data_IF_162383818590
#
_entry.id   IF_162383818590
#
_cell.length_a   1.000
_cell.length_b   1.000
_cell.length_c   1.000
_cell.angle_alpha   90.00
_cell.angle_beta   90.00
_cell.angle_gamma   90.00
#
_symmetry.space_group_name_H-M   'P 1'
#
loop_
_entity.id
_entity.type
_entity.pdbx_description
1 polymer ?
#
# COMPACT_ATOMS: atom_id res chain seq x y z
N UNK A 1 12.04 37.52 -5.86
CA UNK A 1 10.73 37.22 -4.89
C UNK A 1 9.69 36.25 -5.48
N UNK A 2 10.44 35.00 -5.29
CA UNK A 2 9.50 33.79 -5.55
C UNK A 2 7.80 34.05 -4.21
N UNK A 3 7.21 34.76 -5.43
CA UNK A 3 5.52 34.37 -4.46
C UNK A 3 4.89 33.36 -4.65
N UNK A 4 4.64 32.84 -3.69
CA UNK A 4 4.17 31.18 -3.26
C UNK A 4 2.35 31.66 -4.07
N UNK A 5 2.02 31.84 -5.33
CA UNK A 5 0.97 32.21 -6.11
C UNK A 5 0.13 30.40 -6.73
N UNK A 6 0.27 30.31 -5.50
CA UNK A 6 -0.93 28.83 -5.58
C UNK A 6 -2.24 28.91 -6.49
N UNK A 7 -1.64 28.11 -7.87
CA UNK A 7 -2.66 28.65 -8.55
C UNK A 7 -4.49 28.36 -8.06
N UNK A 8 -5.67 29.19 -8.34
CA UNK A 8 -6.51 29.21 -7.17
C UNK A 8 -7.41 27.99 -7.97
N UNK A 9 -7.22 27.90 -9.87
CA UNK A 9 -7.83 26.79 -10.34
C UNK A 9 -7.04 24.96 -10.12
N UNK A 10 -5.74 25.39 -9.82
CA UNK A 10 -5.56 23.75 -9.37
C UNK A 10 -5.82 23.64 -7.90
N UNK A 11 -5.78 24.68 -6.95
CA UNK A 11 -6.12 24.79 -5.83
C UNK A 11 -7.70 23.73 -5.30
N UNK A 12 -9.08 24.39 -6.03
CA UNK A 12 -10.00 24.30 -6.47
C UNK A 12 -10.25 22.84 -7.06
N UNK A 13 -9.85 22.51 -8.02
CA UNK A 13 -9.98 21.45 -8.87
C UNK A 13 -9.38 20.11 -8.56
N UNK A 14 -8.47 20.57 -8.28
CA UNK A 14 -7.27 19.35 -8.19
C UNK A 14 -6.53 19.02 -6.52
N UNK A 15 -6.46 19.71 -5.99
CA UNK A 15 -6.29 19.99 -4.21
C UNK A 15 -7.04 19.74 -3.20
N UNK A 16 -8.34 19.98 -3.53
CA UNK A 16 -9.55 20.16 -2.67
C UNK A 16 -10.37 18.76 -2.82
N UNK A 17 -10.86 18.31 -4.17
CA UNK A 17 -10.90 16.67 -4.44
C UNK A 17 -10.21 15.75 -4.05
N UNK A 18 -8.98 16.08 -4.62
CA UNK A 18 -7.92 14.66 -3.78
C UNK A 18 -8.30 14.67 -2.80
N UNK A 19 -7.99 15.74 -1.86
CA UNK A 19 -7.80 15.66 -0.34
C UNK A 19 -9.11 15.04 0.37
N UNK A 20 -10.76 15.70 -0.12
CA UNK A 20 -11.68 14.97 0.24
C UNK A 20 -11.92 13.69 -0.10
N UNK A 21 -11.66 13.17 -1.13
CA UNK A 21 -11.62 12.09 -1.43
C UNK A 21 -10.82 10.93 -0.81
N UNK A 22 -9.61 11.52 -0.14
CA UNK A 22 -8.48 10.31 0.31
C UNK A 22 -9.11 10.30 1.31
N UNK A 23 -9.25 11.49 2.33
CA UNK A 23 -10.25 11.27 3.86
C UNK A 23 -11.28 10.66 3.43
N UNK A 24 -12.53 10.72 2.60
CA UNK A 24 -13.64 9.96 2.50
C UNK A 24 -13.12 8.19 2.17
N UNK A 25 -12.04 8.22 1.57
CA UNK A 25 -11.57 6.26 1.42
C UNK A 25 -11.20 6.15 2.31
N UNK A 26 -9.79 6.94 3.35
CA UNK A 26 -9.62 6.37 4.64
C UNK A 26 -10.70 6.15 5.92
N UNK A 27 -11.67 6.73 5.75
CA UNK A 27 -12.89 6.49 7.04
C UNK A 27 -13.97 5.61 6.48
N UNK A 28 -13.93 5.81 5.33
CA UNK A 28 -14.89 4.36 4.86
C UNK A 28 -13.88 3.09 4.86
N UNK A 29 -12.47 2.94 4.76
CA UNK A 29 -11.92 2.07 4.92
C UNK A 29 -11.64 1.74 6.64
N UNK A 30 -11.52 2.13 7.37
CA UNK A 30 -11.61 2.43 9.01
C UNK A 30 -12.46 1.98 9.57
N UNK A 31 -14.11 2.61 8.92
CA UNK A 31 -15.01 2.00 9.46
C UNK A 31 -15.60 0.51 9.06
N UNK A 32 -15.28 0.54 7.51
CA UNK A 32 -15.41 -0.97 7.22
C UNK A 32 -14.82 -2.04 7.94
N UNK A 33 -13.22 -1.83 8.45
CA UNK A 33 -12.71 -2.29 9.41
C UNK A 33 -13.10 -2.76 11.00
N UNK A 34 -13.42 -1.73 11.03
CA UNK A 34 -14.25 -1.75 12.21
C UNK A 34 -15.32 -2.40 12.49
N UNK A 35 -16.55 -2.14 11.79
CA UNK A 35 -17.86 -2.81 11.67
C UNK A 35 -17.03 -4.33 11.65
N UNK A 36 -16.30 -4.93 10.37
CA UNK A 36 -16.28 -6.39 10.61
C UNK A 36 -15.25 -7.51 11.29
N UNK A 37 -14.23 -6.45 11.94
CA UNK A 37 -13.35 -6.55 13.25
C UNK A 37 -14.15 -6.90 14.78
N UNK A 38 -15.10 -6.71 14.61
CA UNK A 38 -16.30 -6.84 16.09
C UNK A 38 -17.54 -8.00 15.36
N UNK A 39 -17.67 -8.76 14.07
CA UNK A 39 -17.81 -9.57 13.58
C UNK A 39 -17.21 -11.11 13.84
N UNK A 40 -17.74 -11.84 14.88
CA UNK A 40 -16.96 -13.02 14.51
C UNK A 40 -17.11 -13.68 13.74
N UNK A 41 -15.83 -14.67 12.98
CA UNK A 41 -15.88 -15.59 11.61
C UNK A 41 -16.63 -17.10 12.12
N UNK A 42 -17.36 -17.61 11.30
CA UNK A 42 -17.93 -18.98 11.20
C UNK A 42 -17.18 -19.70 11.66
N UNK A 43 -15.27 -19.81 11.64
CA UNK A 43 -14.84 -20.77 11.81
C UNK A 43 -13.93 -20.61 13.54
N UNK A 44 -14.41 -19.49 14.22
CA UNK A 44 -13.89 -19.34 15.24
C UNK A 44 -12.29 -18.80 15.29
N UNK A 45 -12.06 -19.16 14.18
CA UNK A 45 -9.92 -19.09 14.07
C UNK A 45 -9.62 -17.33 13.71
N UNK A 46 -8.44 -17.00 14.53
CA UNK A 46 -7.72 -16.11 14.53
C UNK A 46 -7.15 -16.36 13.19
N UNK A 47 -6.78 -14.87 12.74
CA UNK A 47 -6.05 -14.42 11.13
C UNK A 47 -4.63 -15.38 10.85
N UNK A 48 -3.97 -15.44 12.08
CA UNK A 48 -2.96 -16.45 11.95
C UNK A 48 -3.26 -18.20 11.55
N UNK A 49 -3.74 -18.78 12.15
CA UNK A 49 -4.62 -19.55 12.45
C UNK A 49 -5.45 -20.22 10.62
N UNK A 50 -6.20 -18.63 10.43
CA UNK A 50 -6.59 -18.85 9.04
C UNK A 50 -5.67 -18.95 7.82
N UNK A 51 -4.05 -17.90 7.72
CA UNK A 51 -3.22 -18.45 7.03
C UNK A 51 -2.45 -19.92 7.29
N UNK A 52 -2.79 -20.32 8.15
CA UNK A 52 -1.94 -21.56 8.72
C UNK A 52 -2.83 -23.07 7.61
N UNK A 53 -3.88 -22.79 8.12
CA UNK A 53 -5.17 -23.64 7.38
C UNK A 53 -5.14 -23.34 5.98
N UNK A 54 -4.86 -22.27 5.30
CA UNK A 54 -4.81 -21.95 3.73
C UNK A 54 -3.81 -22.54 3.46
N UNK A 55 -2.72 -22.21 3.50
CA UNK A 55 -1.70 -22.85 3.25
C UNK A 55 -1.53 -24.59 3.24
N UNK A 56 -2.28 -25.29 4.32
CA UNK A 56 -2.58 -26.67 4.26
C UNK A 56 -3.27 -26.87 3.03
N UNK A 57 -4.76 -26.33 2.47
CA UNK A 57 -5.02 -26.32 1.77
C UNK A 57 -4.43 -26.35 0.59
N UNK A 58 -3.63 -25.47 -0.56
CA UNK A 58 -2.87 -24.44 -0.95
C UNK A 58 -1.80 -25.39 -1.49
N UNK A 59 -1.71 -25.16 -2.75
CA UNK A 59 -0.13 -25.68 -2.85
C UNK A 59 0.78 -24.89 -3.15
N UNK A 60 0.89 -23.95 -2.05
CA UNK A 60 1.83 -23.08 -1.52
C UNK A 60 2.84 -23.68 -0.90
N UNK A 61 4.29 -22.52 -1.37
CA UNK A 61 5.39 -22.90 -0.21
C UNK A 61 4.98 -22.24 0.98
N UNK A 62 4.52 -23.04 2.13
CA UNK A 62 4.71 -22.09 3.46
C UNK A 62 5.93 -20.91 3.42
N UNK A 63 5.14 -19.87 4.35
CA UNK A 63 6.47 -19.01 4.49
C UNK A 63 5.95 -18.72 6.21
N UNK A 64 7.11 -17.55 6.54
CA UNK A 64 6.83 -17.18 8.07
C UNK A 64 5.76 -16.11 7.84
N UNK A 65 4.96 -16.44 9.14
CA UNK A 65 4.10 -15.56 9.33
C UNK A 65 4.39 -14.84 10.50
N UNK A 66 4.83 -13.64 10.39
CA UNK A 66 4.83 -12.67 12.18
C UNK A 66 3.44 -12.00 12.40
N UNK A 67 3.97 -11.52 13.58
CA UNK A 67 2.95 -10.49 14.51
C UNK A 67 3.84 -9.26 14.50
N UNK A 68 2.94 -7.92 14.09
CA UNK A 68 3.52 -6.58 14.09
C UNK A 68 2.63 -5.75 15.23
N UNK A 69 3.03 -4.98 15.10
CA UNK A 69 2.40 -3.89 16.09
C UNK A 69 1.60 -2.96 15.03
N UNK A 70 0.47 -2.13 15.83
CA UNK A 70 -0.05 -1.19 15.08
C UNK A 70 -1.63 -2.17 14.40
N UNK A 71 -1.89 -1.22 13.62
CA UNK A 71 -3.59 -2.04 13.05
C UNK A 71 -3.23 -1.76 11.43
N UNK A 72 -4.14 -2.20 11.09
CA UNK A 72 -3.91 -2.13 9.29
C UNK A 72 -2.87 -1.76 8.43
N UNK A 73 -1.88 -2.27 8.94
CA UNK A 73 -0.31 -2.23 8.89
C UNK A 73 -0.18 -3.85 7.98
N UNK A 74 -1.03 -4.54 8.65
CA UNK A 74 -0.85 -6.08 7.55
C UNK A 74 -0.32 -6.22 6.03
N UNK A 75 1.03 -6.75 5.57
CA UNK A 75 1.22 -6.94 4.67
C UNK A 75 2.61 -7.79 4.37
N UNK A 76 2.47 -8.33 3.05
CA UNK A 76 3.60 -9.68 2.93
C UNK A 76 4.52 -9.08 2.18
N UNK A 77 5.69 -9.25 2.53
CA UNK A 77 6.92 -8.81 2.02
C UNK A 77 8.00 -9.59 1.28
N UNK A 78 7.66 -9.32 -0.25
CA UNK A 78 8.11 -10.29 -0.96
C UNK A 78 9.86 -10.63 -1.06
N UNK A 79 10.59 -9.58 -0.29
CA UNK A 79 12.14 -9.32 0.25
C UNK A 79 12.15 -10.30 1.00
N UNK A 80 11.70 -10.12 2.35
CA UNK A 80 11.96 -11.33 3.12
C UNK A 80 11.33 -12.51 3.05
N UNK A 81 10.55 -12.69 2.02
CA UNK A 81 9.21 -14.16 2.21
C UNK A 81 8.55 -13.99 3.10
N UNK A 82 7.97 -13.17 4.01
CA UNK A 82 7.05 -13.32 5.19
C UNK A 82 5.72 -12.60 5.00
N UNK A 83 4.80 -13.01 5.72
CA UNK A 83 3.65 -12.26 5.83
C UNK A 83 3.75 -11.81 7.25
N UNK A 84 3.45 -10.19 7.58
CA UNK A 84 3.33 -9.58 8.51
C UNK A 84 1.59 -9.09 8.79
N UNK A 85 1.28 -9.40 9.99
CA UNK A 85 -0.16 -9.45 10.36
C UNK A 85 -0.03 -8.10 11.83
N UNK A 86 -1.12 -7.61 11.66
CA UNK A 86 -1.10 -6.96 12.60
C UNK A 86 -1.50 -7.31 13.97
N UNK A 87 -1.44 -6.74 15.12
CA UNK A 87 -2.16 -7.72 16.15
C UNK A 87 -3.42 -7.64 16.31
N UNK A 88 -5.01 -6.99 16.09
CA UNK A 88 -5.61 -7.43 15.84
C UNK A 88 -6.46 -8.12 14.91
N UNK A 89 -5.67 -8.49 13.45
CA UNK A 89 -5.85 -9.57 12.77
C UNK A 89 -4.72 -10.87 13.45
N UNK A 90 -3.73 -10.69 13.42
CA UNK A 90 -3.07 -11.95 14.18
C UNK A 90 -3.84 -12.80 15.15
N UNK A 91 -4.63 -11.99 16.31
CA UNK A 91 -5.35 -12.31 17.17
C UNK A 91 -6.41 -12.31 17.49
N UNK A 92 -7.82 -11.74 16.71
CA UNK A 92 -9.37 -11.59 16.95
C UNK A 92 -9.46 -12.73 15.85
N UNK A 93 -10.77 -13.22 16.12
CA UNK A 93 -11.34 -14.34 15.18
C UNK A 93 -12.27 -13.60 14.72
N UNK A 94 -12.17 -12.19 13.85
CA UNK A 94 -13.38 -11.90 13.46
C UNK A 94 -13.68 -12.35 11.94
N UNK A 95 -14.16 -11.79 10.96
CA UNK A 95 -14.41 -11.79 9.39
C UNK A 95 -13.43 -10.72 8.85
N UNK A 96 -13.40 -9.88 9.57
CA UNK A 96 -11.85 -8.74 8.68
C UNK A 96 -10.44 -9.38 8.98
N UNK A 97 -10.25 -10.14 10.28
CA UNK A 97 -9.23 -11.21 10.54
C UNK A 97 -9.16 -11.88 9.22
N UNK A 98 -9.99 -12.47 9.00
CA UNK A 98 -10.24 -13.98 8.35
C UNK A 98 -9.77 -13.27 6.70
N UNK A 99 -10.27 -12.54 6.28
CA UNK A 99 -10.79 -11.34 5.11
C UNK A 99 -8.52 -11.09 4.28
N UNK A 100 -8.31 -10.42 5.16
CA UNK A 100 -7.35 -9.76 5.80
C UNK A 100 -5.92 -11.01 5.62
N UNK A 101 -6.08 -12.11 6.56
CA UNK A 101 -5.10 -12.93 6.33
C UNK A 101 -5.27 -13.63 4.82
N UNK A 102 -6.19 -14.11 4.47
CA UNK A 102 -6.89 -14.41 3.13
C UNK A 102 -6.22 -13.52 1.60
N UNK A 103 -6.10 -11.75 2.27
CA UNK A 103 -5.89 -11.20 1.04
C UNK A 103 -4.18 -11.12 1.08
N UNK A 104 -3.79 -11.56 2.01
CA UNK A 104 -1.67 -11.46 2.08
C UNK A 104 -1.32 -12.65 1.43
N UNK A 105 -2.28 -13.63 2.02
CA UNK A 105 -2.13 -15.05 1.14
C UNK A 105 -2.47 -14.87 -0.02
N UNK A 106 -3.06 -14.28 -0.63
CA UNK A 106 -3.21 -13.64 -2.66
C UNK A 106 -1.84 -13.27 -3.65
N UNK A 107 -1.21 -12.26 -2.26
CA UNK A 107 -0.09 -11.63 -2.44
C UNK A 107 1.03 -12.32 -2.64
N UNK A 108 0.93 -13.51 -1.41
CA UNK A 108 2.01 -14.99 -1.68
C UNK A 108 1.74 -15.61 -2.69
N UNK A 109 0.24 -15.76 -3.10
CA UNK A 109 0.11 -16.57 -4.04
C UNK A 109 0.99 -16.07 -5.16
N UNK A 110 0.18 -14.70 -5.45
CA UNK A 110 0.60 -14.22 -6.84
C UNK A 110 2.23 -14.02 -7.03
N UNK A 111 2.85 -14.01 -6.03
CA UNK A 111 4.58 -14.24 -5.86
C UNK A 111 4.89 -15.70 -6.12
N UNK A 112 4.43 -16.27 -5.53
CA UNK A 112 4.82 -17.93 -5.97
C UNK A 112 4.57 -18.32 -6.99
N UNK A 113 4.16 -18.08 -7.94
CA UNK A 113 3.23 -18.03 -8.91
C UNK A 113 3.55 -17.31 -10.29
N UNK A 114 4.38 -16.21 -9.90
CA UNK A 114 4.99 -15.19 -10.73
C UNK A 114 4.25 -14.41 -11.59
N UNK A 115 3.07 -14.32 -10.88
CA UNK A 115 2.01 -13.23 -11.61
C UNK A 115 2.49 -11.67 -12.21
N UNK A 116 2.23 -11.51 -13.55
CA UNK A 116 2.45 -10.52 -14.46
C UNK A 116 2.43 -8.74 -13.34
N UNK A 117 1.54 -9.13 -12.64
CA UNK A 117 0.76 -7.88 -11.88
C UNK A 117 1.98 -7.59 -10.74
N UNK A 118 2.79 -8.42 -10.36
CA UNK A 118 3.98 -8.20 -9.22
C UNK A 118 5.16 -8.19 -10.11
N UNK A 119 5.24 -8.97 -11.09
CA UNK A 119 6.44 -8.08 -11.95
C UNK A 119 6.48 -6.64 -12.31
N UNK A 120 4.97 -6.63 -13.09
CA UNK A 120 5.39 -5.15 -12.94
C UNK A 120 5.53 -4.07 -12.00
N UNK A 121 4.86 -4.57 -10.64
CA UNK A 121 5.19 -3.94 -9.79
C UNK A 121 6.40 -3.55 -8.95
N UNK A 122 7.07 -4.90 -9.48
CA UNK A 122 8.55 -4.63 -8.52
C UNK A 122 9.65 -4.25 -9.84
N UNK A 123 9.06 -4.38 -11.15
CA UNK A 123 9.36 -3.02 -12.62
C UNK A 123 9.53 -1.40 -12.10
N UNK A 124 8.62 -1.30 -11.79
CA UNK A 124 7.63 0.39 -11.64
C UNK A 124 8.12 0.77 -10.25
N UNK A 125 8.35 0.08 -9.06
CA UNK A 125 8.48 0.45 -7.87
C UNK A 125 9.89 1.36 -7.81
N UNK A 126 10.67 0.79 -8.25
CA UNK A 126 12.26 1.66 -8.46
C UNK A 126 11.98 3.30 -9.47
N UNK A 127 11.12 3.13 -10.32
CA UNK A 127 11.20 4.24 -10.96
C UNK A 127 10.58 4.86 -10.04
N UNK A 128 8.92 4.70 -9.86
CA UNK A 128 7.85 5.58 -8.95
C UNK A 128 9.22 6.16 -7.09
N UNK A 129 10.22 5.45 -7.02
CA UNK A 129 10.20 5.78 -5.67
C UNK A 129 12.04 7.10 -5.82
N UNK A 130 11.99 6.76 -7.43
CA UNK A 130 13.39 7.60 -7.82
C UNK A 130 12.59 9.36 -8.13
N UNK A 131 11.38 9.03 -9.16
CA UNK A 131 10.73 10.04 -9.84
C UNK A 131 11.02 11.32 -8.86
N UNK A 132 9.93 11.53 -7.86
CA UNK A 132 9.98 12.78 -7.04
C UNK A 132 10.97 13.36 -6.79
N UNK A 133 11.84 12.33 -5.88
CA UNK A 133 13.51 13.14 -5.99
C UNK A 133 14.17 13.96 -6.69
N UNK A 134 14.39 12.93 -7.84
CA UNK A 134 14.77 13.10 -9.10
C UNK A 134 14.23 14.39 -9.72
N UNK A 135 12.58 14.52 -9.91
CA UNK A 135 12.17 15.66 -10.20
C UNK A 135 11.82 17.30 -9.40
N UNK A 136 11.95 16.85 -8.39
CA UNK A 136 12.10 18.02 -7.33
C UNK A 136 13.94 18.63 -7.74
N UNK A 137 14.91 17.78 -7.80
CA UNK A 137 16.43 18.24 -7.78
C UNK A 137 16.13 19.10 -9.16
N UNK A 138 15.87 18.42 -10.11
CA UNK A 138 16.28 19.19 -11.40
C UNK A 138 15.00 20.30 -11.67
N UNK A 139 14.02 20.02 -11.04
CA UNK A 139 12.91 21.69 -11.41
C UNK A 139 13.78 22.87 -10.35
N UNK A 140 14.83 21.94 -9.06
CA UNK A 140 15.00 23.47 -8.60
C UNK A 140 16.56 23.76 -9.03
N UNK A 141 16.91 22.90 -9.62
CA UNK A 141 18.28 23.29 -10.55
C UNK A 141 17.88 23.81 -11.77
N UNK A 142 16.99 23.85 -12.13
CA UNK A 142 16.27 24.13 -13.85
C UNK A 142 16.17 25.93 -13.29
N UNK A 143 15.71 25.81 -12.25
CA UNK A 143 15.03 27.48 -11.71
C UNK A 143 16.38 28.13 -11.37
N UNK A 144 16.89 27.85 -10.36
CA UNK A 144 18.85 28.33 -10.28
C UNK A 144 19.55 28.74 -11.34
N UNK A 145 19.94 27.73 -12.15
CA UNK A 145 20.69 27.68 -13.03
C UNK A 145 20.20 28.70 -14.15
N UNK A 146 19.08 28.81 -14.37
CA UNK A 146 18.22 28.97 -15.55
C UNK A 146 18.26 28.15 -16.63
N UNK A 147 18.33 26.79 -16.50
CA UNK A 147 18.16 25.78 -17.43
C UNK A 147 16.66 24.95 -17.68
N UNK A 148 16.46 25.66 -18.88
CA UNK A 148 14.96 25.74 -19.24
C UNK A 148 14.90 23.64 -19.75
N UNK A 149 16.06 23.03 -20.19
CA UNK A 149 16.33 21.89 -20.52
C UNK A 149 16.22 20.77 -19.55
N UNK A 150 16.48 21.37 -17.94
CA UNK A 150 16.58 20.73 -16.87
C UNK A 150 15.04 20.62 -15.99
N UNK A 151 14.28 21.45 -16.28
CA UNK A 151 13.05 21.82 -15.80
C UNK A 151 12.45 20.51 -16.64
N UNK A 152 12.29 20.55 -18.10
CA UNK A 152 11.40 19.50 -18.21
C UNK A 152 11.98 17.92 -18.62
N UNK A 153 13.32 17.72 -17.84
CA UNK A 153 13.37 16.50 -17.39
C UNK A 153 12.70 16.28 -15.98
N UNK A 154 12.43 17.36 -14.99
CA UNK A 154 11.77 17.45 -14.07
C UNK A 154 10.95 17.05 -13.96
N UNK A 155 10.14 17.93 -15.02
CA UNK A 155 8.83 18.03 -15.27
C UNK A 155 8.05 16.34 -15.51
N UNK A 156 8.87 15.46 -16.68
CA UNK A 156 8.63 14.56 -17.17
C UNK A 156 9.05 12.68 -15.94
N UNK A 157 10.13 13.51 -15.19
CA UNK A 157 9.79 12.48 -13.75
C UNK A 157 9.01 12.91 -13.32
N UNK A 158 7.99 13.94 -12.94
CA UNK A 158 7.16 14.80 -12.02
C UNK A 158 5.77 13.58 -11.91
#
# INVERSE_FOLDING_TARGET
MFGWYIDPVYFWYVFIPTILISIGVQIYLRSTFSRWSNVRNSTGQAGVQVVKQLFDRTSLQPIRVERISGTMTDHFDPGANVVRLSDPVATKNSVASMAVAAHELGHVQQYQTGSGLIKARGFLLPALQFSPTISYIAILMGLWFNMTGLLWVGIFFF
#
